data_IF_295136283911
#
_entry.id   IF_295136283911
#
_cell.length_a   1.000
_cell.length_b   1.000
_cell.length_c   1.000
_cell.angle_alpha   90.00
_cell.angle_beta   90.00
_cell.angle_gamma   90.00
#
_symmetry.space_group_name_H-M   'P 1'
#
loop_
_entity.id
_entity.type
_entity.pdbx_description
1 polymer ?
#
# COMPACT_ATOMS: atom_id res chain seq x y z
N UNK A 1 -10.02 -5.82 -12.93
CA UNK A 1 -9.68 -6.96 -13.20
C UNK A 1 -8.73 -6.73 -12.85
N UNK A 2 -7.61 -7.82 -12.06
CA UNK A 2 -6.34 -7.90 -11.63
C UNK A 2 -5.68 -8.76 -12.16
N UNK A 3 -5.64 -8.73 -13.89
CA UNK A 3 -4.95 -9.30 -15.23
C UNK A 3 -3.79 -9.28 -15.33
N UNK A 4 -3.09 -8.22 -14.36
CA UNK A 4 -1.75 -7.68 -14.55
C UNK A 4 -0.85 -8.39 -13.35
N UNK A 5 0.46 -8.86 -14.33
CA UNK A 5 1.65 -9.20 -13.25
C UNK A 5 1.15 -8.82 -12.07
N UNK A 6 1.92 -9.92 -11.16
CA UNK A 6 2.10 -9.87 -9.89
C UNK A 6 3.02 -8.89 -9.77
N UNK A 7 3.63 -8.41 -8.70
CA UNK A 7 4.48 -7.39 -8.66
C UNK A 7 5.96 -7.99 -8.66
N UNK A 8 6.36 -8.86 -8.18
CA UNK A 8 7.47 -10.17 -7.95
C UNK A 8 7.13 -10.84 -9.53
N UNK A 9 6.94 -10.78 -10.42
CA UNK A 9 6.85 -11.17 -12.36
C UNK A 9 6.57 -9.67 -13.09
N UNK A 10 6.47 -8.50 -12.16
CA UNK A 10 6.59 -7.39 -13.70
C UNK A 10 7.86 -6.97 -13.89
N UNK A 11 7.94 -7.10 -15.26
CA UNK A 11 9.26 -6.47 -15.80
C UNK A 11 9.50 -4.87 -15.84
N UNK A 12 8.50 -4.21 -14.73
CA UNK A 12 8.35 -2.88 -14.78
C UNK A 12 8.60 -2.36 -13.31
N UNK A 13 8.77 -1.01 -13.04
CA UNK A 13 9.31 -1.16 -11.24
C UNK A 13 7.72 -0.86 -11.27
N UNK A 14 7.45 -1.19 -9.90
CA UNK A 14 6.70 -1.54 -8.69
C UNK A 14 6.84 -0.39 -7.52
N UNK A 15 5.63 0.51 -7.53
CA UNK A 15 4.90 0.76 -5.88
C UNK A 15 5.07 -0.34 -4.74
N UNK A 16 5.64 0.26 -3.80
CA UNK A 16 5.73 -0.81 -2.55
C UNK A 16 4.96 -2.25 -2.22
N UNK A 17 3.64 -0.82 -2.11
CA UNK A 17 2.69 -1.12 -1.74
C UNK A 17 1.76 -2.84 -2.35
N UNK A 18 2.14 -2.80 -3.77
CA UNK A 18 2.10 -3.94 -4.45
C UNK A 18 2.89 -5.49 -4.26
N UNK A 19 3.34 -5.74 -3.45
CA UNK A 19 3.53 -6.69 -2.73
C UNK A 19 3.28 -7.69 -1.37
N UNK A 20 2.22 -6.21 -0.84
CA UNK A 20 1.07 -6.65 -0.16
C UNK A 20 -0.14 -7.22 -0.15
N UNK A 21 -0.94 -8.14 0.18
CA UNK A 21 -2.13 -8.64 0.19
C UNK A 21 -2.86 -8.64 1.59
N UNK A 22 -4.07 -8.13 1.90
CA UNK A 22 -5.20 -8.42 2.84
C UNK A 22 -5.45 -9.81 3.03
N UNK A 23 -4.92 -10.18 4.00
CA UNK A 23 -5.97 -11.66 4.37
C UNK A 23 -7.32 -10.87 4.85
N UNK A 24 -8.16 -12.26 4.32
CA UNK A 24 -9.79 -11.62 5.25
C UNK A 24 -9.79 -13.20 5.58
N UNK A 25 -11.07 -13.30 6.79
CA UNK A 25 -11.33 -14.30 7.24
C UNK A 25 -12.45 -14.83 6.55
N UNK A 26 -12.69 -16.02 5.99
CA UNK A 26 -13.98 -16.32 5.08
C UNK A 26 -14.72 -17.42 5.70
N UNK A 27 -15.36 -16.17 5.97
CA UNK A 27 -17.05 -17.98 6.72
C UNK A 27 -17.97 -17.39 6.20
N UNK A 28 -19.47 -17.84 6.72
CA UNK A 28 -20.57 -18.20 5.47
C UNK A 28 -21.15 -17.08 5.85
N UNK A 29 -21.23 -16.29 7.01
CA UNK A 29 -21.48 -14.68 7.35
C UNK A 29 -20.82 -13.67 7.48
N UNK A 30 -20.68 -12.72 6.81
CA UNK A 30 -20.27 -11.66 6.82
C UNK A 30 -19.86 -11.02 8.74
N UNK A 31 -18.83 -10.94 9.19
CA UNK A 31 -18.28 -10.83 10.31
C UNK A 31 -18.87 -9.42 11.35
N UNK A 32 -19.07 -8.66 10.39
CA UNK A 32 -20.12 -7.58 11.01
C UNK A 32 -20.72 -7.28 9.33
N UNK A 33 -22.23 -6.95 9.74
CA UNK A 33 -23.26 -6.82 8.56
C UNK A 33 -23.07 -5.16 8.10
N UNK A 34 -22.98 -4.88 7.10
CA UNK A 34 -22.85 -4.11 5.81
C UNK A 34 -23.47 -2.95 6.10
N UNK A 35 -25.23 -3.18 6.71
CA UNK A 35 -26.17 -2.45 7.28
C UNK A 35 -25.69 -1.55 8.68
N UNK A 36 -25.13 -2.23 9.30
CA UNK A 36 -25.04 -2.03 10.69
C UNK A 36 -23.21 -1.36 10.54
N UNK A 37 -22.59 -1.44 10.00
CA UNK A 37 -21.16 -1.19 9.76
C UNK A 37 -20.54 0.31 10.60
N UNK A 38 -21.15 1.49 9.88
CA UNK A 38 -21.30 3.01 10.48
C UNK A 38 -21.89 2.56 12.38
N UNK A 39 -22.82 1.80 12.65
CA UNK A 39 -23.30 2.25 14.48
C UNK A 39 -22.02 1.29 14.84
N UNK A 40 -21.71 -0.04 14.65
CA UNK A 40 -20.88 -0.52 15.55
C UNK A 40 -19.18 -0.59 15.01
N UNK A 41 -18.86 -0.10 14.20
CA UNK A 41 -17.29 0.47 13.99
C UNK A 41 -16.86 1.57 14.21
N UNK A 42 -16.18 1.92 14.43
CA UNK A 42 -15.05 3.24 15.02
C UNK A 42 -13.72 3.95 13.92
N UNK A 43 -13.82 4.57 13.22
CA UNK A 43 -12.58 5.16 13.17
C UNK A 43 -11.65 6.27 13.56
N UNK A 44 -12.39 6.48 14.90
CA UNK A 44 -12.12 7.65 15.83
C UNK A 44 -10.64 7.19 16.45
N UNK A 45 -9.01 7.81 16.30
CA UNK A 45 -8.33 7.69 16.71
C UNK A 45 -7.83 9.12 17.80
N UNK A 46 -7.08 7.76 18.42
CA UNK A 46 -5.96 8.72 19.64
C UNK A 46 -4.94 8.95 19.70
N UNK A 47 -4.37 9.88 19.01
CA UNK A 47 -2.53 10.11 18.71
C UNK A 47 -1.92 11.05 19.68
N UNK A 48 -0.76 10.46 20.26
CA UNK A 48 0.27 11.35 20.55
C UNK A 48 0.53 10.26 21.66
N UNK A 49 1.22 10.67 23.03
CA UNK A 49 1.73 9.78 23.79
C UNK A 49 1.14 9.32 24.70
N UNK A 50 1.07 7.40 24.64
CA UNK A 50 0.86 7.33 26.56
C UNK A 50 1.35 7.86 27.12
N UNK A 51 0.84 8.02 28.23
CA UNK A 51 1.63 7.95 29.63
C UNK A 51 2.32 7.29 30.12
N UNK A 52 3.57 7.47 30.88
CA UNK A 52 4.60 6.50 31.51
C UNK A 52 4.24 5.15 32.07
N UNK A 53 2.85 4.89 32.60
CA UNK A 53 2.89 3.49 33.07
C UNK A 53 0.95 3.52 32.62
N UNK A 54 0.67 2.56 31.92
CA UNK A 54 -0.60 2.13 31.95
C UNK A 54 -1.90 1.72 32.90
N UNK A 55 -0.76 1.13 33.75
CA UNK A 55 -1.21 0.17 35.11
C UNK A 55 -1.67 1.42 35.88
N UNK A 56 -0.99 2.43 36.37
CA UNK A 56 -1.07 3.51 36.92
C UNK A 56 -1.38 4.76 36.07
N UNK A 57 -2.63 4.73 35.58
CA UNK A 57 -2.75 6.03 34.81
C UNK A 57 -2.73 7.35 35.44
N UNK A 58 -2.21 8.14 34.90
CA UNK A 58 -2.09 9.45 35.37
C UNK A 58 -2.94 10.75 34.92
N UNK A 59 -2.41 11.94 34.45
CA UNK A 59 -3.17 13.30 33.61
C UNK A 59 -2.33 13.39 32.16
N UNK A 60 -1.11 12.57 32.50
CA UNK A 60 -0.05 12.84 31.08
C UNK A 60 -0.82 11.43 29.91
N UNK A 61 -1.57 10.71 30.28
CA UNK A 61 -2.21 9.85 29.39
C UNK A 61 -3.78 10.51 28.70
N UNK A 62 -4.18 11.46 29.47
CA UNK A 62 -4.82 12.10 28.74
C UNK A 62 -4.58 12.91 27.85
N UNK A 63 -3.36 13.75 27.07
CA UNK A 63 -2.02 14.24 26.39
C UNK A 63 -2.38 13.54 24.85
N UNK A 64 -3.51 13.29 24.08
CA UNK A 64 -3.91 13.39 23.27
C UNK A 64 -4.87 13.99 21.91
N UNK A 65 -4.47 14.48 21.02
CA UNK A 65 -5.31 14.75 19.96
C UNK A 65 -6.33 13.18 19.71
N UNK A 66 -7.62 14.10 19.63
CA UNK A 66 -8.83 13.13 18.70
C UNK A 66 -8.73 13.17 17.39
N UNK A 67 -8.77 12.40 16.30
CA UNK A 67 -9.07 11.91 15.19
C UNK A 67 -10.08 11.62 14.49
N UNK A 68 -11.21 12.37 14.72
CA UNK A 68 -12.44 11.63 13.64
C UNK A 68 -12.42 10.19 12.66
N UNK A 69 -11.37 10.44 11.79
CA UNK A 69 -10.71 9.56 11.36
C UNK A 69 -9.22 9.12 11.01
N UNK A 70 -8.63 8.57 10.25
CA UNK A 70 -7.33 8.08 10.22
C UNK A 70 -6.90 9.11 9.10
N UNK A 71 -7.27 9.97 8.69
CA UNK A 71 -6.68 10.52 7.47
C UNK A 71 -6.69 12.15 7.40
N UNK A 72 -5.92 12.64 7.35
CA UNK A 72 -5.10 14.43 7.64
C UNK A 72 -5.62 15.11 6.40
N UNK A 73 -6.05 16.24 6.40
CA UNK A 73 -6.10 17.05 5.29
C UNK A 73 -5.18 17.89 5.26
N UNK A 74 -4.59 19.11 4.80
CA UNK A 74 -3.03 19.75 4.79
C UNK A 74 -3.29 20.38 5.67
N UNK A 75 -4.45 20.70 6.17
CA UNK A 75 -4.69 22.28 6.85
C UNK A 75 -4.53 21.76 8.69
N UNK A 76 -5.16 20.30 8.58
CA UNK A 76 -5.41 19.62 9.85
C UNK A 76 -3.69 19.08 9.97
N UNK A 77 -2.87 18.78 9.12
CA UNK A 77 -1.61 18.12 9.77
C UNK A 77 -0.69 19.71 9.57
N UNK A 78 -0.82 20.58 8.86
CA UNK A 78 -0.04 22.13 9.38
C UNK A 78 -0.32 22.37 10.52
N UNK A 79 -1.84 22.14 10.76
CA UNK A 79 -1.79 22.39 12.74
C UNK A 79 -1.30 21.46 13.41
N UNK A 80 -1.16 20.23 12.89
CA UNK A 80 -0.45 19.50 13.74
C UNK A 80 1.28 19.46 13.92
N UNK A 81 1.39 19.90 13.11
CA UNK A 81 2.90 20.73 12.13
C UNK A 81 3.45 21.73 13.37
N UNK A 82 2.73 22.40 13.80
CA UNK A 82 2.72 23.67 14.55
C UNK A 82 2.19 23.77 15.62
N UNK A 83 1.91 22.63 16.53
CA UNK A 83 1.12 22.49 17.72
C UNK A 83 1.96 23.01 19.04
N UNK A 84 1.30 24.35 19.28
CA UNK A 84 1.94 25.16 20.20
C UNK A 84 1.50 24.78 21.82
N UNK A 85 0.54 23.86 21.63
CA UNK A 85 0.07 23.49 23.19
C UNK A 85 0.89 22.93 23.83
N UNK A 86 0.98 23.36 25.43
CA UNK A 86 2.05 23.15 26.45
C UNK A 86 1.87 21.16 26.24
N UNK A 87 3.21 20.38 26.36
CA UNK A 87 3.03 18.68 26.52
C UNK A 87 2.90 18.36 25.05
N UNK A 88 2.78 19.02 24.08
CA UNK A 88 2.46 18.88 22.30
C UNK A 88 3.42 19.36 21.72
N UNK A 89 4.78 18.19 21.09
CA UNK A 89 5.47 18.36 20.10
C UNK A 89 5.45 17.70 19.28
N UNK A 90 5.33 18.02 17.97
CA UNK A 90 5.70 17.57 16.87
C UNK A 90 7.03 17.75 15.89
N UNK A 91 7.45 16.86 15.21
CA UNK A 91 8.95 16.92 14.39
C UNK A 91 8.73 16.39 12.90
N UNK A 92 8.95 17.22 11.81
CA UNK A 92 8.87 16.13 10.68
C UNK A 92 10.02 15.53 10.18
N UNK A 93 10.09 14.64 10.04
CA UNK A 93 11.22 14.19 9.59
C UNK A 93 11.39 12.96 7.82
N UNK A 94 12.49 13.61 6.90
CA UNK A 94 12.79 13.38 5.36
C UNK A 94 12.49 12.00 5.69
N UNK A 95 11.37 11.00 4.88
CA UNK A 95 11.84 10.26 4.13
C UNK A 95 12.44 9.55 2.76
N UNK A 96 13.62 10.36 2.58
CA UNK A 96 14.43 10.02 0.76
C UNK A 96 15.96 10.03 1.57
N UNK A 97 16.17 9.36 -0.01
CA UNK A 97 17.81 8.90 0.74
C UNK A 97 18.42 9.21 -0.69
N UNK A 98 19.96 9.48 -0.92
CA UNK A 98 20.75 10.08 -1.78
C UNK A 98 20.87 8.74 -3.42
N UNK A 99 20.20 9.31 -4.15
CA UNK A 99 20.14 7.96 -5.23
C UNK A 99 21.44 7.86 -6.12
N UNK A 100 22.52 8.43 -5.90
CA UNK A 100 23.99 7.95 -5.84
C UNK A 100 24.57 6.94 -5.62
N UNK A 101 24.10 6.47 -3.63
CA UNK A 101 24.23 5.92 -3.26
C UNK A 101 23.72 4.43 -3.97
N UNK A 102 22.49 4.77 -3.94
CA UNK A 102 21.46 3.03 -4.60
C UNK A 102 21.20 2.78 -2.86
N UNK A 103 21.32 0.81 -3.16
CA UNK A 103 20.89 0.39 -1.92
C UNK A 103 21.15 0.82 -0.79
N UNK A 104 22.90 0.88 -0.92
CA UNK A 104 23.37 1.28 0.46
C UNK A 104 22.55 2.36 1.19
N UNK A 105 22.28 4.09 -0.02
CA UNK A 105 22.08 5.25 0.23
C UNK A 105 20.45 4.04 1.20
N UNK A 106 19.56 4.00 0.39
CA UNK A 106 18.66 3.30 1.28
C UNK A 106 18.31 2.78 2.63
N UNK A 107 19.93 1.81 2.86
CA UNK A 107 19.87 1.14 3.90
C UNK A 107 20.41 2.36 5.34
N UNK A 108 21.10 2.81 4.92
CA UNK A 108 21.63 3.49 5.63
C UNK A 108 20.61 4.86 6.25
N UNK A 109 20.08 5.81 4.97
CA UNK A 109 18.72 6.34 5.21
C UNK A 109 17.65 5.81 6.39
N UNK A 110 17.09 4.60 6.27
CA UNK A 110 16.39 4.06 7.19
C UNK A 110 17.30 3.46 8.42
N UNK A 111 18.23 3.13 8.24
CA UNK A 111 18.75 3.16 9.75
C UNK A 111 19.12 4.73 10.27
N UNK A 112 19.10 5.77 9.95
CA UNK A 112 19.19 7.08 10.27
C UNK A 112 17.91 7.71 10.43
N UNK A 113 17.17 7.22 10.14
CA UNK A 113 15.73 7.65 10.15
C UNK A 113 15.25 7.22 11.76
N UNK A 114 15.53 5.59 11.85
CA UNK A 114 14.91 5.05 13.05
C UNK A 114 15.56 5.49 13.85
N UNK A 115 17.28 5.86 13.95
CA UNK A 115 17.84 6.41 15.00
C UNK A 115 17.24 7.91 15.46
N UNK A 116 16.98 8.95 14.02
CA UNK A 116 16.10 10.18 14.29
C UNK A 116 15.11 10.22 14.74
N UNK A 117 14.34 9.17 14.94
CA UNK A 117 12.88 8.89 15.31
C UNK A 117 12.60 8.20 16.89
N UNK A 118 13.79 7.71 17.56
CA UNK A 118 14.44 7.49 18.38
C UNK A 118 14.95 8.93 19.80
N UNK A 119 15.78 9.59 19.16
CA UNK A 119 16.18 11.08 19.32
C UNK A 119 15.30 11.72 20.07
N UNK A 120 13.95 11.84 18.69
CA UNK A 120 12.74 12.75 18.66
C UNK A 120 11.76 11.95 20.19
N UNK A 121 11.74 10.67 20.25
CA UNK A 121 10.72 10.28 21.71
C UNK A 121 11.65 10.65 22.99
N UNK A 122 12.71 10.64 22.63
CA UNK A 122 13.78 11.27 23.73
C UNK A 122 13.81 12.65 24.16
N UNK A 123 13.74 13.62 23.00
CA UNK A 123 13.93 14.76 23.49
C UNK A 123 11.94 15.27 23.71
N UNK A 124 10.95 14.26 23.84
CA UNK A 124 9.75 14.25 24.33
C UNK A 124 8.60 15.20 23.00
N UNK A 125 8.86 14.57 21.26
CA UNK A 125 8.05 14.44 20.50
C UNK A 125 7.29 13.33 20.27
N UNK A 126 5.67 13.81 20.35
CA UNK A 126 4.55 12.89 20.67
C UNK A 126 3.94 12.86 19.38
N UNK A 127 4.54 13.35 18.26
CA UNK A 127 4.39 13.36 16.79
C UNK A 127 4.85 13.33 16.30
N UNK A 128 5.69 11.89 15.33
CA UNK A 128 6.70 11.93 14.55
C UNK A 128 5.96 11.93 12.76
N UNK A 129 5.98 13.11 11.78
CA UNK A 129 6.11 12.90 10.74
C UNK A 129 6.61 12.58 9.67
N UNK A 130 6.25 11.50 9.34
CA UNK A 130 7.98 10.64 8.23
C UNK A 130 6.96 11.32 6.72
N UNK A 131 7.63 12.33 6.07
CA UNK A 131 6.98 13.15 5.18
C UNK A 131 7.96 12.46 3.75
N UNK A 132 7.98 12.35 2.54
CA UNK A 132 8.59 12.69 1.32
C UNK A 132 8.48 13.18 0.44
N UNK A 133 8.12 14.49 1.51
CA UNK A 133 8.20 16.02 0.62
C UNK A 133 9.64 16.67 0.61
N UNK A 134 10.81 16.27 1.09
CA UNK A 134 12.07 16.63 1.02
C UNK A 134 12.89 16.05 -0.29
N UNK A 135 11.70 15.53 -1.19
CA UNK A 135 12.48 14.89 -2.89
C UNK A 135 12.71 16.40 -3.63
N UNK A 136 14.14 15.71 -4.38
CA UNK A 136 14.90 16.99 -5.03
C UNK A 136 15.56 15.96 -5.92
N UNK A 137 16.45 16.76 -6.76
CA UNK A 137 17.31 16.30 -8.37
C UNK A 137 18.11 14.53 -7.72
N UNK A 138 18.24 14.83 -6.19
CA UNK A 138 19.30 14.54 -5.94
C UNK A 138 19.10 13.15 -5.14
N UNK A 139 17.64 13.17 -4.43
CA UNK A 139 17.54 12.77 -3.59
C UNK A 139 15.65 11.51 -3.59
N UNK A 140 15.94 10.48 -3.66
CA UNK A 140 14.38 9.61 -4.24
C UNK A 140 13.77 9.54 -2.89
N UNK A 141 12.25 9.27 -2.65
CA UNK A 141 11.32 8.90 -1.70
C UNK A 141 12.29 7.09 -1.39
N UNK A 142 12.16 6.99 -0.05
CA UNK A 142 12.08 5.66 0.33
C UNK A 142 10.61 5.58 0.33
N UNK A 143 10.52 4.39 0.18
CA UNK A 143 9.02 3.46 0.22
C UNK A 143 8.23 3.94 1.49
N UNK A 144 6.95 4.54 1.54
CA UNK A 144 6.06 5.26 2.86
C UNK A 144 5.82 4.07 3.79
N UNK A 145 5.92 3.12 2.96
CA UNK A 145 5.45 1.60 3.92
C UNK A 145 6.50 1.30 4.45
N UNK A 146 7.77 1.02 3.72
CA UNK A 146 8.68 0.51 4.55
C UNK A 146 9.53 1.43 5.29
N UNK A 147 9.08 2.59 5.14
CA UNK A 147 9.43 4.02 5.91
C UNK A 147 8.96 3.40 7.29
N UNK A 148 7.69 3.83 7.74
CA UNK A 148 6.74 3.66 8.73
C UNK A 148 6.91 2.21 9.48
N UNK A 149 7.19 1.27 8.38
CA UNK A 149 7.37 -0.12 9.17
C UNK A 149 8.70 -0.27 9.53
N UNK A 150 9.22 0.01 9.50
CA UNK A 150 10.82 -0.05 9.64
C UNK A 150 10.97 1.07 11.21
N UNK A 151 10.62 2.18 10.99
CA UNK A 151 10.58 2.73 12.43
C UNK A 151 9.74 2.52 13.47
N UNK A 152 8.08 2.05 13.22
CA UNK A 152 7.25 1.33 14.13
C UNK A 152 8.11 0.07 14.67
N UNK A 153 9.16 -0.63 13.94
CA UNK A 153 9.25 -2.30 14.94
C UNK A 153 10.58 -1.60 15.13
N UNK A 154 11.24 -0.83 14.99
CA UNK A 154 12.63 -0.28 15.65
C UNK A 154 12.27 0.67 17.44
N UNK A 155 10.89 1.53 16.80
CA UNK A 155 10.62 2.14 18.19
C UNK A 155 10.23 0.88 19.36
N UNK A 156 9.60 -0.57 18.58
CA UNK A 156 9.02 -1.25 19.33
C UNK A 156 9.89 -2.06 20.29
N UNK A 157 11.16 -2.47 19.42
CA UNK A 157 12.86 -3.33 19.76
C UNK A 157 13.41 -2.55 21.15
N UNK A 158 13.60 -0.97 20.92
CA UNK A 158 13.97 -0.06 21.78
C UNK A 158 13.01 0.20 23.18
N UNK A 159 11.52 -0.29 23.04
CA UNK A 159 10.41 0.10 24.10
C UNK A 159 9.61 1.27 23.62
N UNK A 160 10.62 1.77 22.94
CA UNK A 160 9.78 3.61 22.77
C UNK A 160 8.11 3.58 21.94
N UNK A 161 7.97 2.87 21.29
CA UNK A 161 6.73 2.69 20.12
C UNK A 161 5.44 3.62 20.58
N UNK A 162 5.02 3.28 21.79
CA UNK A 162 3.78 3.87 22.70
C UNK A 162 4.10 5.27 23.32
N UNK A 163 4.92 5.86 23.11
CA UNK A 163 5.23 7.22 23.82
C UNK A 163 5.34 8.27 22.60
N UNK A 164 4.87 7.86 21.16
CA UNK A 164 4.69 9.02 20.11
C UNK A 164 4.06 8.24 19.06
N UNK A 165 3.23 9.05 18.68
CA UNK A 165 2.31 8.63 17.09
C UNK A 165 2.84 9.01 15.80
N UNK A 166 3.31 7.71 14.71
CA UNK A 166 3.94 7.92 13.60
C UNK A 166 2.39 8.31 12.43
N UNK A 167 2.78 9.22 11.94
CA UNK A 167 2.05 9.68 10.67
C UNK A 167 2.63 9.97 9.28
N UNK A 168 1.66 9.53 8.57
CA UNK A 168 2.95 9.25 7.30
C UNK A 168 2.17 10.68 6.31
N UNK A 169 3.34 11.58 5.60
CA UNK A 169 2.72 12.46 4.70
C UNK A 169 3.11 11.86 3.48
N UNK A 170 2.59 11.41 2.25
CA UNK A 170 2.88 10.54 1.22
C UNK A 170 2.30 11.35 -0.17
N UNK A 171 3.03 10.99 -1.36
CA UNK A 171 2.60 11.30 -2.17
C UNK A 171 2.39 10.04 -3.06
N UNK A 172 2.94 8.62 -2.86
CA UNK A 172 2.51 7.51 -3.17
C UNK A 172 0.75 6.72 -2.64
N UNK A 173 0.61 7.87 -1.76
CA UNK A 173 -0.93 7.27 -0.90
C UNK A 173 -2.23 7.41 -2.23
N UNK A 174 -2.88 6.65 -3.14
CA UNK A 174 -3.64 6.84 -3.63
C UNK A 174 -4.79 6.38 -3.60
N UNK A 175 -4.97 5.26 -3.13
CA UNK A 175 -5.88 3.72 -3.02
C UNK A 175 -6.10 3.80 -1.53
N UNK A 176 -7.20 3.41 -1.47
CA UNK A 176 -7.54 2.94 0.30
C UNK A 176 -7.16 1.70 1.08
N UNK A 177 -6.43 0.59 -0.32
CA UNK A 177 -5.34 -0.49 0.41
C UNK A 177 -3.97 -0.04 0.87
N UNK A 178 -3.29 1.26 0.18
CA UNK A 178 -2.22 2.05 1.10
C UNK A 178 -2.72 2.47 1.84
N UNK A 179 -3.27 3.39 2.50
CA UNK A 179 -3.78 4.22 3.53
C UNK A 179 -3.71 2.75 4.54
N UNK A 180 -4.63 1.82 4.23
CA UNK A 180 -4.56 0.67 4.97
C UNK A 180 -3.14 -0.02 5.43
N UNK A 181 -2.54 -0.48 4.63
CA UNK A 181 -1.44 -0.88 5.05
C UNK A 181 -0.31 -0.24 5.84
N UNK A 182 -0.43 1.24 5.45
CA UNK A 182 0.50 2.34 6.04
C UNK A 182 -0.41 2.03 7.63
N UNK A 183 -1.78 2.43 8.22
CA UNK A 183 -1.90 2.17 9.42
C UNK A 183 -1.93 0.70 9.47
N UNK A 184 -2.02 -0.46 9.44
CA UNK A 184 -1.88 -2.15 9.76
C UNK A 184 -0.45 -1.47 10.15
N UNK A 185 0.99 -1.65 9.57
CA UNK A 185 1.98 -1.47 9.67
C UNK A 185 2.61 -0.20 10.61
N UNK A 186 1.89 0.43 11.32
CA UNK A 186 1.71 0.91 12.59
C UNK A 186 1.57 2.82 12.35
N UNK A 187 1.38 3.09 11.40
CA UNK A 187 0.93 4.93 11.32
C UNK A 187 -0.47 5.03 11.93
N UNK A 188 -0.73 5.88 12.76
CA UNK A 188 -1.65 6.72 13.56
C UNK A 188 -2.52 7.63 12.56
N UNK A 189 -2.02 8.08 11.91
CA UNK A 189 -2.75 8.87 10.39
C UNK A 189 -2.17 9.30 9.32
N UNK A 190 -2.53 9.24 8.42
CA UNK A 190 -1.95 9.67 6.79
C UNK A 190 -2.81 10.80 6.33
N UNK A 191 -1.84 11.28 5.48
CA UNK A 191 -1.78 12.73 4.54
C UNK A 191 -1.53 12.77 3.62
N UNK A 192 -2.24 11.95 2.08
CA UNK A 192 -2.51 11.75 0.67
C UNK A 192 -2.25 12.96 0.10
N UNK A 193 -1.20 13.92 0.55
CA UNK A 193 -1.11 15.26 0.44
C UNK A 193 -1.36 15.49 -1.79
N UNK A 194 -0.68 14.52 -2.37
CA UNK A 194 -0.55 14.60 -4.08
C UNK A 194 -2.41 14.36 -3.98
N UNK A 195 -2.83 13.47 -3.68
CA UNK A 195 -4.54 13.33 -3.98
C UNK A 195 -5.29 14.77 -3.65
N UNK A 196 -4.93 15.07 -2.62
CA UNK A 196 -5.53 16.89 -2.64
C UNK A 196 -5.53 18.14 -3.51
N UNK A 197 -3.80 17.91 -3.89
CA UNK A 197 -3.21 18.43 -4.91
C UNK A 197 -4.15 18.01 -6.66
N UNK A 198 -4.32 16.79 -6.50
CA UNK A 198 -4.79 16.33 -8.07
C UNK A 198 -6.63 16.90 -7.72
N UNK A 199 -7.15 16.94 -6.68
CA UNK A 199 -8.50 17.14 -6.25
C UNK A 199 -8.69 18.97 -7.11
N UNK A 200 -7.60 19.65 -6.22
CA UNK A 200 -7.72 21.08 -6.53
C UNK A 200 -7.24 21.25 -8.07
N UNK A 201 -6.46 20.33 -8.68
CA UNK A 201 -6.20 20.75 -10.34
C UNK A 201 -7.74 20.62 -10.88
N UNK A 202 -8.02 19.11 -10.95
CA UNK A 202 -8.99 18.82 -11.44
C UNK A 202 -10.55 19.98 -11.29
N UNK A 203 -10.83 20.52 -9.89
CA UNK A 203 -11.74 21.64 -9.29
C UNK A 203 -11.42 22.68 -10.65
N UNK A 204 -10.30 23.14 -10.39
CA UNK A 204 -9.64 24.46 -11.58
C UNK A 204 -9.83 24.37 -12.64
N UNK A 205 -9.97 23.19 -13.25
CA UNK A 205 -9.88 22.71 -14.90
C UNK A 205 -11.31 22.48 -15.07
N UNK A 206 -12.32 22.62 -14.18
CA UNK A 206 -13.74 22.26 -14.34
C UNK A 206 -14.15 20.83 -14.61
N UNK A 207 -13.21 19.64 -13.93
CA UNK A 207 -13.43 18.27 -14.54
C UNK A 207 -14.58 17.68 -12.68
N UNK A 208 -14.47 18.65 -11.82
CA UNK A 208 -15.19 18.66 -10.68
C UNK A 208 -16.36 19.51 -10.65
N UNK A 209 -17.49 19.34 -10.48
CA UNK A 209 -17.97 20.76 -10.72
C UNK A 209 -18.32 21.21 -9.21
N UNK A 210 -18.11 20.62 -7.60
CA UNK A 210 -18.20 20.85 -6.73
C UNK A 210 -17.01 21.58 -6.47
N UNK A 211 -17.01 22.71 -5.53
CA UNK A 211 -15.75 23.12 -5.21
C UNK A 211 -14.92 22.61 -4.04
N UNK A 212 -13.53 22.75 -4.11
CA UNK A 212 -12.71 22.00 -3.68
C UNK A 212 -13.11 21.54 -2.48
N UNK A 213 -13.23 22.03 -1.01
CA UNK A 213 -13.85 21.96 0.11
C UNK A 213 -14.70 20.78 0.38
N UNK A 214 -16.24 20.89 -0.75
CA UNK A 214 -16.78 19.67 -1.03
C UNK A 214 -15.64 18.46 -1.48
N UNK A 215 -15.40 18.38 -2.54
CA UNK A 215 -14.82 17.35 -3.20
C UNK A 215 -13.42 16.78 -1.83
N UNK A 216 -13.12 17.42 -1.42
CA UNK A 216 -12.06 17.05 -0.45
C UNK A 216 -12.94 16.52 0.48
N UNK A 217 -13.93 16.64 1.24
CA UNK A 217 -14.46 15.81 2.35
C UNK A 217 -15.27 14.63 1.59
N UNK A 218 -16.23 14.62 0.14
CA UNK A 218 -16.05 14.07 -0.23
C UNK A 218 -15.07 12.66 -0.83
N UNK A 219 -14.55 12.77 -0.47
CA UNK A 219 -12.87 11.84 -1.02
C UNK A 219 -12.73 11.02 0.20
N UNK A 220 -12.48 12.10 1.34
CA UNK A 220 -12.18 11.49 2.49
C UNK A 220 -13.48 10.62 3.29
N UNK A 221 -14.62 11.28 3.12
CA UNK A 221 -15.98 10.27 3.63
C UNK A 221 -15.98 9.23 2.52
N UNK A 222 -15.39 8.80 0.93
CA UNK A 222 -15.39 7.43 0.32
C UNK A 222 -14.43 6.71 0.82
N UNK A 223 -12.89 7.53 1.37
CA UNK A 223 -11.93 6.72 1.78
C UNK A 223 -12.21 5.95 3.04
N UNK A 224 -12.96 6.56 4.18
CA UNK A 224 -13.59 5.99 5.29
C UNK A 224 -14.53 5.04 5.24
N UNK A 225 -15.41 5.03 4.22
CA UNK A 225 -16.31 4.16 3.80
C UNK A 225 -15.89 2.68 3.28
N UNK A 226 -14.56 3.12 2.72
CA UNK A 226 -13.53 1.77 2.16
C UNK A 226 -12.82 1.36 3.40
N UNK A 227 -12.49 1.68 4.56
CA UNK A 227 -12.08 1.43 5.85
C UNK A 227 -13.29 0.68 6.35
N UNK A 228 -14.20 1.00 6.54
CA UNK A 228 -15.62 0.06 7.13
C UNK A 228 -15.76 -1.23 6.42
N UNK A 229 -15.62 -1.18 4.99
CA UNK A 229 -15.33 -2.55 4.25
C UNK A 229 -14.09 -3.29 4.24
N UNK A 230 -12.90 -2.54 4.73
CA UNK A 230 -11.79 -3.56 4.67
C UNK A 230 -11.76 -3.80 6.27
N UNK A 231 -12.09 -2.98 6.89
CA UNK A 231 -12.40 -3.52 8.55
C UNK A 231 -13.49 -4.64 9.01
N UNK A 232 -14.44 -4.42 8.30
CA UNK A 232 -15.67 -5.30 8.41
C UNK A 232 -15.28 -7.20 8.10
N UNK A 233 -14.95 -6.86 6.95
CA UNK A 233 -14.44 -8.17 6.07
C UNK A 233 -13.70 -9.25 7.49
N UNK A 234 -12.83 -8.37 8.19
CA UNK A 234 -11.66 -9.07 9.45
C UNK A 234 -12.55 -9.28 10.61
N UNK A 235 -13.39 -8.44 10.65
CA UNK A 235 -14.18 -8.40 11.86
C UNK A 235 -13.93 -7.91 13.35
N UNK A 236 -13.06 -6.57 12.11
CA UNK A 236 -12.37 -5.38 13.41
C UNK A 236 -13.42 -4.35 13.99
N UNK A 237 -13.59 -3.92 14.48
CA UNK A 237 -14.45 -2.94 14.68
C UNK A 237 -13.56 -1.61 15.06
N UNK A 238 -12.69 -1.43 15.43
CA UNK A 238 -11.89 -0.22 15.55
C UNK A 238 -10.60 -0.36 14.69
N UNK A 239 -10.09 1.29 14.60
CA UNK A 239 -8.54 1.28 13.59
C UNK A 239 -7.88 1.05 14.41
N UNK A 240 -8.14 1.07 15.78
CA UNK A 240 -6.83 0.99 16.71
C UNK A 240 -6.55 -0.37 17.10
N UNK A 241 -7.73 -1.12 17.15
CA UNK A 241 -7.21 -2.41 16.63
C UNK A 241 -6.72 -3.02 15.35
N UNK A 242 -6.81 -2.27 13.97
CA UNK A 242 -6.46 -3.19 13.24
C UNK A 242 -4.97 -2.60 12.86
N UNK A 243 -4.62 -1.64 13.67
CA UNK A 243 -2.90 -1.43 13.63
C UNK A 243 -2.36 -2.60 13.88
N UNK A 244 -1.31 -3.16 13.59
CA UNK A 244 -0.68 -4.06 14.28
C UNK A 244 -0.67 -5.84 14.43
N UNK A 245 -2.45 -5.50 13.47
CA UNK A 245 -3.33 -6.87 13.68
C UNK A 245 -2.61 -8.46 12.78
N UNK A 246 -1.16 -7.92 12.28
CA UNK A 246 -1.05 -8.87 11.12
C UNK A 246 -2.02 -9.16 9.94
N UNK A 247 -2.51 -8.25 9.28
CA UNK A 247 -3.52 -9.00 8.63
C UNK A 247 -3.17 -8.39 6.77
N UNK A 248 -1.95 -8.55 6.64
CA UNK A 248 -1.60 -8.83 5.41
C UNK A 248 -0.48 -9.91 5.42
N UNK A 249 0.08 -10.40 4.04
CA UNK A 249 0.79 -11.13 3.37
C UNK A 249 1.37 -10.68 2.57
N UNK A 250 3.38 -10.49 2.87
CA UNK A 250 3.92 -10.21 1.73
C UNK A 250 3.84 -11.11 0.61
N UNK A 251 4.22 -11.24 -0.48
CA UNK A 251 4.09 -12.10 -1.80
C UNK A 251 5.28 -11.32 -2.74
N UNK A 252 6.72 -12.47 -2.54
CA UNK A 252 8.04 -11.91 -3.69
C UNK A 252 9.01 -10.96 -2.93
N UNK A 253 8.81 -10.80 -1.42
CA UNK A 253 9.66 -10.18 -0.73
C UNK A 253 10.66 -11.17 -0.32
N UNK A 254 12.10 -10.41 0.46
CA UNK A 254 13.04 -11.40 1.05
C UNK A 254 12.35 -12.10 2.38
N UNK A 255 13.40 -12.76 2.72
CA UNK A 255 12.72 -13.09 4.37
C UNK A 255 13.76 -12.14 5.20
N UNK A 256 14.81 -11.71 4.65
CA UNK A 256 15.72 -10.63 5.23
C UNK A 256 15.25 -9.41 5.34
N UNK A 257 14.73 -8.81 4.63
CA UNK A 257 14.07 -7.83 4.59
C UNK A 257 12.26 -7.67 5.12
N UNK A 258 12.22 -8.55 5.37
CA UNK A 258 10.77 -8.42 6.48
C UNK A 258 11.23 -8.43 7.32
N UNK A 259 12.33 -9.56 7.93
CA UNK A 259 12.66 -9.73 9.22
C UNK A 259 13.35 -8.53 9.34
N UNK A 260 14.21 -7.96 9.10
CA UNK A 260 15.07 -6.51 9.03
C UNK A 260 13.62 -5.34 9.60
N UNK A 261 12.58 -5.07 8.60
CA UNK A 261 11.97 -3.75 8.79
C UNK A 261 10.01 -4.28 8.90
N UNK A 262 9.53 -5.27 9.18
CA UNK A 262 8.42 -5.78 8.99
C UNK A 262 8.47 -6.75 10.38
N UNK A 263 9.24 -7.03 11.07
CA UNK A 263 10.03 -7.94 12.05
C UNK A 263 9.47 -9.59 12.26
N UNK A 264 8.10 -9.95 12.83
CA UNK A 264 7.93 -11.08 12.21
C UNK A 264 7.23 -11.52 11.04
N UNK A 265 6.75 -11.10 10.36
CA UNK A 265 6.20 -10.78 8.92
C UNK A 265 6.92 -12.40 8.42
N UNK A 266 5.77 -12.97 7.53
CA UNK A 266 6.51 -13.97 6.48
C UNK A 266 5.91 -13.90 5.41
N UNK A 267 6.62 -14.15 4.49
CA UNK A 267 6.43 -14.41 3.28
C UNK A 267 6.57 -15.67 2.40
N UNK A 268 4.96 -15.99 2.29
CA UNK A 268 4.84 -17.37 1.63
C UNK A 268 5.88 -17.77 0.50
N UNK A 269 6.09 -16.44 -0.32
CA UNK A 269 7.08 -16.48 -1.30
C UNK A 269 7.98 -15.25 -1.71
N UNK A 270 9.32 -15.97 -1.18
CA UNK A 270 10.41 -14.97 -1.38
C UNK A 270 10.48 -14.20 -2.20
N UNK A 271 11.50 -13.43 -2.71
CA UNK A 271 11.47 -12.90 -4.03
C UNK A 271 13.07 -11.50 -3.67
N UNK A 272 12.39 -10.42 -4.14
CA UNK A 272 12.70 -9.49 -4.23
C UNK A 272 13.61 -8.93 -2.45
N UNK A 273 14.90 -7.95 -2.47
CA UNK A 273 15.63 -7.20 -1.71
C UNK A 273 15.63 -6.19 -1.56
N UNK A 274 16.26 -5.09 -0.45
CA UNK A 274 16.39 -3.68 -0.65
C UNK A 274 17.09 -3.18 -2.14
N UNK A 275 18.28 -3.73 -2.66
CA UNK A 275 18.14 -3.22 -3.58
C UNK A 275 17.55 -3.25 -4.65
N UNK A 276 16.42 -4.15 -5.06
CA UNK A 276 15.40 -3.83 -6.47
C UNK A 276 14.20 -3.03 -5.95
N UNK A 277 14.33 -3.09 -4.55
CA UNK A 277 12.88 -1.88 -3.79
C UNK A 277 13.83 -0.38 -4.35
N UNK A 278 15.40 -0.25 -4.02
CA UNK A 278 16.01 0.99 -4.29
C UNK A 278 16.21 1.16 -5.75
N UNK A 279 16.56 0.02 -6.38
CA UNK A 279 16.52 0.44 -7.83
C UNK A 279 14.83 1.07 -8.43
N UNK A 280 13.91 0.23 -8.13
CA UNK A 280 12.56 0.87 -8.38
C UNK A 280 12.00 2.50 -8.04
N UNK A 281 12.91 2.51 -6.64
CA UNK A 281 12.18 4.14 -5.93
C UNK A 281 13.15 4.96 -7.00
N UNK A 282 14.36 5.10 -7.24
CA UNK A 282 15.43 5.29 -8.70
C UNK A 282 14.55 5.69 -9.75
N UNK A 283 14.12 4.08 -10.43
CA UNK A 283 13.51 4.23 -11.97
C UNK A 283 12.09 5.53 -11.81
N UNK A 284 11.63 5.83 -10.91
CA UNK A 284 10.00 6.34 -10.77
C UNK A 284 11.11 7.19 -10.28
N UNK A 285 12.07 7.76 -9.64
CA UNK A 285 12.76 9.40 -9.14
C UNK A 285 13.40 9.68 -10.67
N UNK A 286 13.81 9.19 -11.70
CA UNK A 286 14.85 9.62 -12.31
C UNK A 286 13.89 9.64 -13.56
N UNK A 287 12.70 9.27 -13.90
CA UNK A 287 11.38 9.13 -15.00
C UNK A 287 10.84 10.72 -14.64
N UNK A 288 10.66 11.03 -13.46
CA UNK A 288 9.93 12.61 -13.26
C UNK A 288 10.73 13.64 -13.38
N UNK A 289 12.26 13.40 -13.03
CA UNK A 289 13.61 14.22 -13.10
C UNK A 289 13.72 14.43 -14.41
N UNK A 290 13.53 13.51 -15.58
CA UNK A 290 14.03 13.34 -16.98
C UNK A 290 12.79 13.77 -17.94
N UNK A 291 12.14 14.22 -17.31
CA UNK A 291 11.18 15.01 -18.52
C UNK A 291 11.31 16.14 -18.97
N UNK A 292 11.74 16.97 -19.93
CA UNK A 292 12.02 17.43 -20.73
C UNK A 292 10.79 18.59 -20.24
N UNK A 293 10.49 19.90 -19.99
CA UNK A 293 9.73 20.85 -20.23
C UNK A 293 8.97 21.20 -21.38
N UNK A 294 10.01 20.60 -22.34
CA UNK A 294 9.67 20.41 -23.79
C UNK A 294 8.54 19.90 -24.42
N UNK A 295 7.73 18.67 -23.75
CA UNK A 295 7.52 17.75 -23.96
C UNK A 295 5.92 18.05 -23.96
N UNK A 296 5.75 18.73 -25.12
CA UNK A 296 3.99 18.41 -25.52
C UNK A 296 3.09 18.88 -24.36
N UNK A 297 2.24 19.85 -24.54
CA UNK A 297 1.16 20.66 -24.34
C UNK A 297 -0.20 19.50 -23.41
N UNK A 298 0.47 17.96 -23.86
CA UNK A 298 -1.09 17.26 -23.72
C UNK A 298 -0.74 17.28 -21.83
N UNK A 299 -2.00 17.66 -21.27
CA UNK A 299 -2.23 18.05 -20.07
C UNK A 299 -2.57 16.21 -19.24
N UNK A 300 -2.25 15.13 -19.92
CA UNK A 300 -2.66 13.97 -19.41
C UNK A 300 -0.96 12.77 -19.13
N UNK A 301 -1.01 12.95 -18.08
CA UNK A 301 -0.27 11.66 -17.56
C UNK A 301 -0.06 10.75 -18.60
N UNK A 302 0.87 9.77 -18.75
CA UNK A 302 1.03 8.65 -19.89
C UNK A 302 -0.07 7.31 -19.09
N UNK A 303 -1.14 7.24 -19.80
CA UNK A 303 -1.65 5.82 -19.30
C UNK A 303 -1.13 4.25 -19.58
N UNK A 304 -0.28 3.62 -18.48
CA UNK A 304 0.59 2.52 -18.41
C UNK A 304 -0.50 1.53 -18.77
N UNK A 305 -1.53 1.95 -18.57
CA UNK A 305 -2.95 0.45 -18.74
C UNK A 305 -2.87 -0.46 -17.85
N UNK A 306 -2.75 0.10 -16.29
CA UNK A 306 -2.56 -0.72 -15.59
C UNK A 306 -4.16 -0.91 -15.20
N UNK A 307 -5.28 -0.25 -15.76
CA UNK A 307 -6.77 -0.80 -15.29
C UNK A 307 -7.70 -0.89 -16.49
N UNK A 308 -6.80 -1.07 -18.01
CA UNK A 308 -7.15 -1.39 -19.25
C UNK A 308 -6.23 -1.94 -20.00
N UNK A 309 -6.57 -2.65 -20.73
CA UNK A 309 -5.05 -3.21 -22.00
C UNK A 309 -4.87 -1.79 -22.94
N UNK A 310 -3.77 -1.95 -23.04
CA UNK A 310 -2.88 -0.70 -23.96
C UNK A 310 -1.72 -1.70 -24.66
N UNK A 311 -1.28 -0.96 -25.87
CA UNK A 311 -1.11 -1.78 -26.67
C UNK A 311 0.77 -2.22 -26.23
N UNK A 312 1.15 -0.95 -25.86
CA UNK A 312 2.18 -0.48 -25.30
C UNK A 312 2.67 -0.75 -24.06
N UNK A 313 1.53 -0.88 -23.54
CA UNK A 313 1.28 -0.79 -21.84
C UNK A 313 1.65 -2.09 -20.79
N UNK A 314 1.21 -1.70 -19.16
CA UNK A 314 1.51 -3.05 -18.77
C UNK A 314 0.79 -4.25 -19.66
N UNK A 315 1.64 -5.75 -19.22
CA UNK A 315 0.76 -6.71 -20.13
C UNK A 315 -0.43 -7.09 -19.25
N UNK A 316 -0.85 -7.71 -19.62
CA UNK A 316 -2.40 -8.50 -19.55
C UNK A 316 -2.10 -10.15 -19.38
N UNK A 317 -3.36 -10.92 -18.78
CA UNK A 317 -3.75 -11.95 -19.04
C UNK A 317 -4.45 -12.60 -19.91
N UNK A 318 -5.62 -11.49 -20.12
CA UNK A 318 -6.98 -11.40 -20.90
C UNK A 318 -6.88 -10.20 -22.19
N UNK A 319 -5.73 -10.60 -23.20
CA UNK A 319 -5.52 -9.51 -24.08
C UNK A 319 -7.17 -9.82 -25.00
N UNK A 320 -7.16 -8.53 -25.49
CA UNK A 320 -8.38 -8.85 -26.68
C UNK A 320 -8.26 -9.55 -27.84
N UNK A 321 -7.27 -10.73 -27.86
CA UNK A 321 -6.65 -11.59 -28.85
C UNK A 321 -7.37 -12.95 -28.18
N UNK A 322 -6.82 -13.06 -26.94
CA UNK A 322 -7.67 -13.79 -25.94
C UNK A 322 -9.00 -14.19 -25.93
N UNK A 323 -9.61 -12.97 -25.41
CA UNK A 323 -10.88 -12.92 -25.49
C UNK A 323 -11.89 -12.85 -26.61
N UNK A 324 -11.08 -12.31 -27.96
CA UNK A 324 -11.50 -12.66 -29.08
C UNK A 324 -11.65 -13.75 -30.15
N UNK A 325 -10.45 -14.48 -29.40
CA UNK A 325 -10.41 -16.39 -29.73
C UNK A 325 -11.02 -17.35 -29.36
N UNK A 326 -11.64 -16.54 -27.76
CA UNK A 326 -12.70 -17.52 -26.61
C UNK A 326 -13.78 -17.29 -27.18
N UNK A 327 -14.19 -16.20 -27.55
CA UNK A 327 -15.71 -15.98 -27.99
C UNK A 327 -15.77 -16.02 -29.56
N UNK A 328 -14.99 -16.45 -30.51
CA UNK A 328 -15.07 -17.42 -31.58
C UNK A 328 -15.19 -18.73 -31.16
N UNK A 329 -14.44 -18.93 -30.62
CA UNK A 329 -14.72 -20.37 -30.67
C UNK A 329 -15.88 -21.19 -30.10
N UNK A 330 -16.47 -20.32 -28.75
CA UNK A 330 -17.88 -20.67 -28.01
C UNK A 330 -18.96 -20.16 -29.34
N UNK A 331 -18.84 -19.47 -30.12
CA UNK A 331 -19.59 -18.50 -30.72
C UNK A 331 -19.93 -19.91 -31.86
N UNK A 332 -19.11 -20.38 -32.87
CA UNK A 332 -18.84 -21.38 -33.84
C UNK A 332 -18.60 -22.70 -33.83
N UNK A 333 -18.68 -23.22 -32.18
CA UNK A 333 -18.63 -24.34 -31.91
C UNK A 333 -16.72 -25.21 -32.65
N UNK A 334 -16.04 -24.19 -32.68
CA UNK A 334 -14.70 -24.83 -33.35
C UNK A 334 -13.52 -24.78 -32.43
N UNK A 335 -13.45 -26.36 -31.80
CA UNK A 335 -12.45 -27.03 -31.10
C UNK A 335 -11.04 -26.49 -31.32
N UNK A 336 -10.75 -26.47 -32.45
CA UNK A 336 -9.18 -25.87 -32.91
C UNK A 336 -9.27 -24.24 -32.48
N UNK A 337 -10.30 -23.82 -32.07
CA UNK A 337 -10.23 -22.17 -31.94
C UNK A 337 -10.03 -22.26 -30.54
N UNK A 338 -10.60 -23.00 -29.98
CA UNK A 338 -10.92 -23.31 -28.12
C UNK A 338 -9.24 -23.50 -27.63
N UNK A 339 -8.60 -25.27 -28.95
CA UNK A 339 -7.06 -25.11 -28.66
C UNK A 339 -6.24 -23.93 -29.01
N UNK A 340 -6.39 -22.84 -29.94
CA UNK A 340 -5.26 -21.68 -30.23
C UNK A 340 -6.07 -20.83 -28.55
N UNK A 341 -7.11 -20.49 -28.24
CA UNK A 341 -7.54 -20.09 -27.28
C UNK A 341 -6.93 -20.75 -26.15
N UNK A 342 -6.91 -21.96 -25.65
CA UNK A 342 -5.64 -22.73 -24.43
C UNK A 342 -4.47 -22.59 -24.68
N UNK A 343 -3.82 -22.13 -25.79
CA UNK A 343 -2.52 -21.90 -25.62
C UNK A 343 -1.89 -20.59 -25.67
N UNK A 344 -2.92 -19.32 -25.86
CA UNK A 344 -2.78 -18.15 -25.79
C UNK A 344 -2.61 -17.92 -23.89
N UNK A 345 -3.30 -19.35 -23.18
CA UNK A 345 -3.62 -19.07 -21.82
C UNK A 345 -2.64 -19.71 -21.15
N UNK A 346 -1.58 -20.63 -21.68
CA UNK A 346 -1.18 -21.83 -20.91
C UNK A 346 0.09 -21.71 -21.19
N UNK A 347 0.97 -20.78 -22.96
CA UNK A 347 2.22 -20.91 -23.19
C UNK A 347 2.36 -19.14 -23.17
N UNK A 348 2.47 -18.78 -22.11
CA UNK A 348 2.97 -17.45 -22.11
C UNK A 348 4.33 -17.42 -21.80
N UNK A 349 5.00 -16.42 -22.90
CA UNK A 349 6.44 -16.13 -22.69
C UNK A 349 6.82 -15.86 -21.34
N UNK A 350 5.82 -14.84 -20.89
CA UNK A 350 6.27 -14.97 -19.04
C UNK A 350 5.53 -14.56 -18.69
N UNK A 351 5.25 -15.30 -17.24
CA UNK A 351 4.40 -15.48 -16.08
C UNK A 351 3.67 -14.06 -15.68
N UNK A 352 2.60 -14.49 -15.69
CA UNK A 352 1.64 -13.46 -15.06
C UNK A 352 1.13 -13.67 -13.35
N UNK A 353 0.71 -15.13 -13.55
CA UNK A 353 0.53 -15.26 -12.38
C UNK A 353 1.67 -16.84 -11.50
N UNK A 354 1.64 -16.62 -10.35
CA UNK A 354 2.44 -18.12 -9.59
C UNK A 354 2.30 -19.38 -10.36
N UNK A 355 1.08 -19.91 -10.90
CA UNK A 355 0.68 -21.00 -11.20
C UNK A 355 1.13 -20.99 -12.62
N UNK A 356 1.57 -19.71 -13.47
CA UNK A 356 1.93 -19.63 -15.07
C UNK A 356 3.33 -20.53 -14.38
N UNK A 357 4.25 -20.32 -13.57
CA UNK A 357 5.41 -21.08 -13.50
C UNK A 357 5.29 -22.80 -12.70
N UNK A 358 4.34 -23.21 -12.16
CA UNK A 358 3.79 -24.34 -12.00
C UNK A 358 3.77 -25.34 -13.18
N UNK A 359 4.06 -26.91 -13.14
CA UNK A 359 4.11 -27.63 -13.86
C UNK A 359 3.08 -28.95 -13.03
N UNK A 360 2.58 -29.76 -13.75
CA UNK A 360 2.18 -31.26 -12.89
C UNK A 360 3.09 -31.85 -12.41
N UNK A 361 3.18 -32.41 -10.86
CA UNK A 361 4.00 -33.40 -10.92
C UNK A 361 3.03 -34.74 -11.65
N UNK A 362 4.14 -35.77 -12.60
CA UNK A 362 3.54 -36.93 -13.28
C UNK A 362 3.10 -38.22 -12.16
N UNK A 363 2.28 -38.63 -11.84
CA UNK A 363 2.65 -40.00 -11.24
C UNK A 363 3.24 -40.80 -11.67
N UNK A 364 4.02 -41.56 -11.09
CA UNK A 364 4.58 -42.53 -11.30
C UNK A 364 3.54 -43.80 -12.16
N UNK A 365 2.54 -43.71 -12.06
CA UNK A 365 1.93 -45.00 -12.53
C UNK A 365 0.47 -43.93 -12.52
N UNK A 366 0.39 -43.64 -14.30
CA UNK A 366 -0.90 -43.28 -14.25
C UNK A 366 -2.21 -43.69 -13.98
N UNK A 367 -3.11 -43.85 -14.01
CA UNK A 367 -4.73 -44.03 -14.11
C UNK A 367 -5.51 -43.88 -15.58
N UNK A 368 -5.92 -44.81 -16.34
CA UNK A 368 -6.55 -44.71 -17.31
C UNK A 368 -7.97 -44.13 -17.10
N UNK A 369 -8.54 -43.14 -17.76
CA UNK A 369 -9.36 -42.46 -17.92
C UNK A 369 -10.66 -43.00 -17.58
N UNK A 370 -11.30 -44.20 -17.81
CA UNK A 370 -12.22 -44.90 -17.98
C UNK A 370 -11.84 -45.96 -16.49
N UNK A 371 -11.21 -45.63 -15.60
CA UNK A 371 -10.87 -46.19 -14.30
C UNK A 371 -11.41 -44.85 -13.38
N UNK A 372 -11.28 -43.50 -13.80
CA UNK A 372 -11.71 -42.32 -12.95
C UNK A 372 -13.32 -42.46 -12.90
N UNK A 373 -14.02 -42.33 -11.87
CA UNK A 373 -14.81 -42.43 -11.13
C UNK A 373 -16.15 -41.05 -12.09
N UNK A 374 -17.19 -41.06 -12.84
CA UNK A 374 -17.73 -40.51 -13.39
C UNK A 374 -18.20 -39.24 -12.44
N UNK A 375 -18.17 -37.55 -12.74
CA UNK A 375 -18.88 -36.76 -11.85
C UNK A 375 -20.12 -36.66 -10.94
N UNK A 376 -21.38 -37.78 -11.48
CA UNK A 376 -22.46 -38.35 -11.43
C UNK A 376 -22.25 -39.39 -10.47
N UNK A 377 -21.47 -39.84 -10.14
CA UNK A 377 -21.24 -41.22 -8.84
C UNK A 377 -21.30 -40.60 -7.67
#
# INVERSE_FOLDING_TARGET
GNDTPLAALSDRPQIFFNYFRQQFAQVTNPAIDPIREELVMSLTEYIGAVGSNILHPDEGNCKMVRLPYPILNNTQLDLLCNIRYKGFNSIKLPITFEISKGEEGMRQALLDLCHKAEESVEQGFNYIILSDRFIDETHAPIPSLLAVSAVHHYLIAVGKRVQTALIVESGEIKEIMHSALLLGYGASAVNPYMVFAVIDDLVKKGKIQENYETAEKNYIKATCKGFYKIMSKMGISTIRSYRGAKLFESIGLSEELLHQYFGTEISTIGGIGLKQIAHDAIAFHSKAYSLDETTDDSDLLPNNGQFSYRKDGIRHAWTPEVIATLQLATRTGDYKKYKQFTSLVDNKEKPIFIRDMMEFKRSATPVPIDEVEPAES
#
